data_IF_104145082703
#
_entry.id   IF_104145082703
#
_cell.length_a   1.000
_cell.length_b   1.000
_cell.length_c   1.000
_cell.angle_alpha   90.00
_cell.angle_beta   90.00
_cell.angle_gamma   90.00
#
_symmetry.space_group_name_H-M   'P 1'
#
loop_
_entity.id
_entity.type
_entity.pdbx_description
1 polymer ?
#
# COMPACT_ATOMS: atom_id res chain seq x y z
N UNK A 1 1.40 -0.26 -18.26
CA UNK A 1 1.55 -0.90 -17.07
C UNK A 1 2.88 -1.14 -17.07
N UNK A 2 3.59 -0.40 -16.15
CA UNK A 2 5.14 -0.26 -15.72
C UNK A 2 5.26 -0.43 -14.37
N UNK A 3 6.49 -1.12 -13.49
CA UNK A 3 6.62 -1.50 -12.19
C UNK A 3 7.70 -0.70 -11.95
N UNK A 4 8.14 0.08 -10.78
CA UNK A 4 8.83 1.23 -10.41
C UNK A 4 9.30 1.15 -8.64
N UNK A 5 10.30 0.82 -8.55
CA UNK A 5 10.60 1.21 -7.68
C UNK A 5 10.63 2.38 -6.77
N UNK A 6 10.07 2.60 -5.71
CA UNK A 6 9.89 3.83 -4.64
C UNK A 6 10.38 3.77 -3.51
N UNK A 7 10.91 4.91 -3.34
CA UNK A 7 11.97 5.40 -1.96
C UNK A 7 10.94 5.65 -0.79
N UNK A 8 9.80 6.50 -0.99
CA UNK A 8 8.67 6.83 -0.37
C UNK A 8 7.30 6.64 -0.80
N UNK A 9 6.40 6.24 -0.02
CA UNK A 9 5.25 6.32 -0.28
C UNK A 9 4.27 7.50 0.29
N UNK A 10 4.70 8.21 0.56
CA UNK A 10 3.97 9.40 0.90
C UNK A 10 3.19 10.36 0.00
N UNK A 11 3.71 10.39 -0.80
CA UNK A 11 2.42 10.56 -2.19
C UNK A 11 1.73 9.73 -2.74
N UNK A 12 1.56 8.76 -2.68
CA UNK A 12 0.64 7.29 -2.76
C UNK A 12 0.10 6.67 -2.19
N UNK A 13 -0.25 7.26 -0.70
CA UNK A 13 -0.75 6.51 0.53
C UNK A 13 -2.25 6.28 0.24
N UNK A 14 -2.97 7.76 -0.38
CA UNK A 14 -5.04 7.50 -0.85
C UNK A 14 -4.83 5.95 -1.90
N UNK A 15 -3.95 6.13 -2.36
CA UNK A 15 -4.13 4.73 -4.00
C UNK A 15 -3.63 3.85 -3.52
N UNK A 16 -3.03 3.69 -2.49
CA UNK A 16 -2.54 2.31 -2.00
C UNK A 16 -3.27 1.69 -1.22
N UNK A 17 -4.57 3.02 -0.25
CA UNK A 17 -5.18 2.40 0.70
C UNK A 17 -6.08 1.87 -0.14
N UNK A 18 -6.74 2.67 -1.29
CA UNK A 18 -8.05 2.28 -1.99
C UNK A 18 -8.08 1.31 -2.84
N UNK A 19 -6.52 0.76 -2.94
CA UNK A 19 -6.10 -0.41 -3.80
C UNK A 19 -6.15 -1.68 -2.86
N UNK A 20 -5.62 -1.70 -1.24
CA UNK A 20 -5.51 -2.29 -0.02
C UNK A 20 -6.95 -3.11 -0.13
N UNK A 21 -7.57 -1.62 0.52
CA UNK A 21 -9.17 -1.68 0.77
C UNK A 21 -9.96 -2.56 -0.18
N UNK A 22 -10.07 -2.77 -1.58
CA UNK A 22 -10.62 -2.83 -2.41
C UNK A 22 -10.45 -4.47 -2.42
N UNK A 23 -8.81 -4.66 -2.30
CA UNK A 23 -8.45 -6.42 -2.10
C UNK A 23 -9.43 -6.84 -0.70
N UNK A 24 -9.11 -6.27 0.40
CA UNK A 24 -9.67 -6.95 1.79
C UNK A 24 -11.05 -7.12 1.76
N UNK A 25 -12.03 -6.24 0.81
CA UNK A 25 -13.73 -6.09 0.85
C UNK A 25 -14.22 -7.16 -0.36
N UNK A 26 -12.85 -7.46 -1.23
CA UNK A 26 -13.15 -8.93 -2.12
C UNK A 26 -12.82 -10.04 -1.64
N UNK A 27 -12.76 -10.53 -0.25
CA UNK A 27 -11.92 -11.29 -0.06
C UNK A 27 -10.04 -12.21 -0.10
N UNK A 28 -9.61 -10.78 -0.25
CA UNK A 28 -8.35 -11.35 -0.68
C UNK A 28 -7.79 -11.67 1.02
N UNK A 29 -6.57 -12.98 1.17
CA UNK A 29 -5.87 -13.49 1.95
C UNK A 29 -4.85 -12.27 2.40
N UNK A 30 -4.66 -10.72 2.82
CA UNK A 30 -3.54 -9.68 2.45
C UNK A 30 -3.25 -9.41 4.31
N UNK A 31 -3.71 -10.38 4.81
CA UNK A 31 -3.30 -10.20 6.76
C UNK A 31 -4.12 -9.33 7.15
N UNK A 32 -5.39 -8.76 6.52
CA UNK A 32 -5.95 -8.03 7.47
C UNK A 32 -7.37 -8.69 7.60
N UNK A 33 -8.21 -8.28 8.61
CA UNK A 33 -10.04 -8.87 8.94
C UNK A 33 -10.95 -7.75 8.27
N UNK A 34 -12.05 -8.86 8.06
CA UNK A 34 -12.71 -7.81 6.99
C UNK A 34 -14.27 -7.47 8.04
N UNK A 35 -14.86 -6.30 8.38
CA UNK A 35 -14.53 -5.37 7.30
C UNK A 35 -12.82 -4.46 7.54
N UNK A 36 -12.68 -4.00 6.61
CA UNK A 36 -11.62 -2.89 6.69
C UNK A 36 -11.76 -2.30 7.97
N UNK A 37 -10.80 -2.29 9.11
CA UNK A 37 -10.12 -1.21 9.87
C UNK A 37 -9.50 0.48 9.18
N UNK A 38 -9.60 1.15 8.73
CA UNK A 38 -8.55 2.38 8.46
C UNK A 38 -7.58 2.56 9.61
N UNK A 39 -7.82 2.37 11.10
CA UNK A 39 -6.70 2.73 11.48
C UNK A 39 -5.72 2.00 11.83
N UNK A 40 -6.29 0.27 11.49
CA UNK A 40 -4.86 -0.65 11.34
C UNK A 40 -4.27 -0.44 9.94
N UNK A 41 -5.43 0.47 8.68
CA UNK A 41 -4.65 0.52 7.36
C UNK A 41 -3.30 1.39 7.34
N UNK A 42 -3.70 2.16 7.81
CA UNK A 42 -3.33 3.75 8.00
C UNK A 42 -1.86 3.33 9.25
N UNK A 43 -1.70 2.48 10.25
CA UNK A 43 -0.81 1.93 10.90
C UNK A 43 -0.14 1.23 10.23
N UNK A 44 -0.21 0.38 9.36
CA UNK A 44 0.27 -0.55 8.32
C UNK A 44 1.16 0.00 7.10
N UNK A 45 0.41 1.47 6.27
CA UNK A 45 1.44 2.14 5.93
C UNK A 45 2.32 2.88 6.16
N UNK A 46 1.67 3.79 7.57
CA UNK A 46 3.22 4.16 8.13
C UNK A 46 4.28 3.70 8.21
N UNK A 47 3.87 2.33 9.13
CA UNK A 47 4.74 1.05 9.01
C UNK A 47 5.96 0.89 7.95
N UNK A 48 5.35 0.95 6.61
CA UNK A 48 6.01 1.09 5.26
C UNK A 48 6.85 1.80 5.30
N UNK A 49 6.65 2.75 5.23
CA UNK A 49 7.25 4.33 5.32
C UNK A 49 8.23 4.14 5.77
N UNK A 50 8.12 3.89 7.56
CA UNK A 50 9.20 4.05 8.33
C UNK A 50 10.61 2.71 7.74
N UNK A 51 9.38 1.78 7.16
CA UNK A 51 10.92 0.35 7.32
C UNK A 51 11.77 0.81 5.98
N UNK A 52 10.65 1.93 4.79
CA UNK A 52 11.49 2.49 3.71
C UNK A 52 12.90 3.18 3.92
N UNK A 53 12.53 4.35 5.11
CA UNK A 53 13.43 5.14 5.67
C UNK A 53 14.42 4.57 5.98
N UNK A 54 14.61 3.17 7.04
CA UNK A 54 15.48 2.98 7.68
C UNK A 54 16.21 1.93 6.48
N UNK A 55 15.75 1.56 5.36
CA UNK A 55 16.03 0.71 4.36
C UNK A 55 16.26 -0.43 4.61
N UNK A 56 15.50 -1.08 5.45
CA UNK A 56 14.73 -2.34 5.96
C UNK A 56 14.02 -2.95 4.75
N UNK A 57 13.36 -2.48 4.17
CA UNK A 57 12.10 -2.92 3.20
C UNK A 57 12.25 -2.04 2.11
N UNK A 58 12.15 -2.77 0.51
CA UNK A 58 11.75 -2.09 -0.62
C UNK A 58 10.42 -2.11 -1.14
N UNK A 59 10.24 -1.55 -1.46
CA UNK A 59 8.45 -1.41 -2.11
C UNK A 59 8.67 -0.78 -3.82
N UNK A 60 7.57 -1.25 -4.47
CA UNK A 60 8.00 -1.52 -5.93
C UNK A 60 6.18 -1.50 -6.27
N UNK A 61 5.85 -0.71 -7.30
CA UNK A 61 4.58 -0.15 -7.30
C UNK A 61 4.53 -0.46 -8.76
N UNK A 62 3.23 -1.04 -8.95
CA UNK A 62 3.03 -0.99 -10.53
C UNK A 62 1.48 -0.12 -10.85
N UNK A 63 1.69 0.52 -12.08
CA UNK A 63 1.14 1.62 -12.20
C UNK A 63 0.37 1.24 -13.90
N UNK A 64 -0.09 1.56 -14.52
CA UNK A 64 -1.01 2.35 -15.33
C UNK A 64 -1.47 3.34 -15.45
N UNK A 65 -0.51 4.42 -16.30
CA UNK A 65 -0.61 5.63 -16.36
C UNK A 65 -0.20 6.01 -15.23
N UNK A 66 -0.93 7.38 -14.51
CA UNK A 66 -0.92 7.96 -13.19
C UNK A 66 -1.25 6.94 -12.05
N UNK A 67 -2.28 6.06 -12.21
CA UNK A 67 -2.93 5.18 -11.05
C UNK A 67 -2.10 3.83 -11.03
N UNK A 68 -2.08 3.49 -9.48
CA UNK A 68 -1.56 2.55 -8.88
C UNK A 68 -3.09 1.03 -9.04
N UNK A 69 -2.07 -0.10 -9.46
CA UNK A 69 -2.86 -1.16 -9.94
C UNK A 69 -2.80 -2.38 -9.31
#
# INVERSE_FOLDING_TARGET
MEIKEVNSISGLVDQLNLLLADCINSGASVGFLTPVDENEVKSYWSSVESDLESGTRRVFVAYDGESVI
#
